data_IF_852179075978
#
_entry.id   IF_852179075978
#
_cell.length_a   1.000
_cell.length_b   1.000
_cell.length_c   1.000
_cell.angle_alpha   90.00
_cell.angle_beta   90.00
_cell.angle_gamma   90.00
#
_symmetry.space_group_name_H-M   'P 1'
#
loop_
_entity.id
_entity.type
_entity.pdbx_description
1 polymer ?
#
# COMPACT_ATOMS: atom_id res chain seq x y z
N UNK A 1 37.94 -1.31 -29.79
CA UNK A 1 37.10 -2.98 -29.44
C UNK A 1 35.94 -2.37 -28.77
N UNK A 2 34.99 -3.17 -29.04
CA UNK A 2 33.14 -2.41 -28.73
C UNK A 2 33.07 -3.54 -27.74
N UNK A 3 33.02 -2.33 -26.39
CA UNK A 3 33.26 -3.18 -25.07
C UNK A 3 31.54 -4.01 -24.88
N UNK A 4 31.56 -5.61 -24.61
CA UNK A 4 30.24 -5.88 -24.77
C UNK A 4 29.20 -5.09 -23.55
N UNK A 5 28.80 -4.17 -23.31
CA UNK A 5 27.62 -4.04 -22.38
C UNK A 5 26.56 -5.13 -22.23
N UNK A 6 27.16 -6.41 -21.59
CA UNK A 6 26.64 -7.28 -21.20
C UNK A 6 25.44 -7.20 -19.79
N UNK A 7 24.34 -6.63 -19.73
CA UNK A 7 23.52 -6.82 -19.06
C UNK A 7 22.93 -8.01 -18.39
N UNK A 8 24.71 -8.84 -17.54
CA UNK A 8 24.33 -10.04 -16.95
C UNK A 8 25.46 -10.07 -16.16
N UNK A 9 24.95 -9.33 -15.41
CA UNK A 9 25.98 -9.39 -13.22
C UNK A 9 25.23 -10.78 -12.64
N UNK A 10 26.44 -11.69 -12.22
CA UNK A 10 25.87 -12.27 -11.22
C UNK A 10 24.95 -11.44 -10.15
N UNK A 11 24.02 -10.97 -9.89
CA UNK A 11 23.42 -10.33 -9.16
C UNK A 11 21.93 -10.26 -9.86
N UNK A 12 22.15 -10.29 -11.21
CA UNK A 12 20.38 -10.75 -11.74
C UNK A 12 20.25 -11.98 -11.38
N UNK A 13 20.57 -13.19 -11.35
CA UNK A 13 20.32 -14.32 -11.00
C UNK A 13 19.79 -14.79 -10.09
N UNK A 14 19.75 -13.80 -9.25
CA UNK A 14 18.89 -13.98 -7.96
C UNK A 14 17.55 -13.90 -7.46
N UNK A 15 16.92 -13.11 -8.21
CA UNK A 15 15.75 -12.35 -7.96
C UNK A 15 14.58 -13.65 -8.28
N UNK A 16 13.95 -14.74 -7.43
CA UNK A 16 12.88 -15.31 -7.68
C UNK A 16 11.56 -14.22 -7.58
N UNK A 17 11.40 -13.70 -9.20
CA UNK A 17 9.93 -13.10 -9.49
C UNK A 17 8.65 -13.81 -9.65
N UNK A 18 8.71 -14.04 -8.15
CA UNK A 18 7.66 -14.67 -7.42
C UNK A 18 6.44 -12.83 -8.23
N UNK A 19 5.53 -13.26 -9.00
CA UNK A 19 4.76 -12.49 -9.48
C UNK A 19 3.86 -12.03 -8.13
N UNK A 20 3.94 -11.41 -7.16
CA UNK A 20 3.05 -11.32 -5.97
C UNK A 20 1.69 -10.16 -6.88
N UNK A 21 1.52 -10.17 -7.86
CA UNK A 21 0.65 -9.31 -8.34
C UNK A 21 -0.62 -10.12 -8.58
N UNK A 22 -0.42 -11.32 -8.42
CA UNK A 22 -1.71 -12.51 -8.99
C UNK A 22 -2.53 -12.19 -7.90
N UNK A 23 -4.07 -12.34 -7.87
CA UNK A 23 -5.20 -11.99 -6.75
C UNK A 23 -5.27 -13.31 -5.74
N UNK A 24 -4.46 -12.81 -4.65
CA UNK A 24 -4.44 -14.00 -3.75
C UNK A 24 -5.73 -13.82 -2.59
N UNK A 25 -5.92 -14.65 -2.12
CA UNK A 25 -6.87 -15.40 -1.16
C UNK A 25 -6.43 -14.45 0.01
N UNK A 26 -7.91 -13.57 0.32
CA UNK A 26 -7.73 -12.37 1.37
C UNK A 26 -7.34 -13.40 2.55
N UNK A 27 -6.09 -12.61 3.26
CA UNK A 27 -6.00 -13.25 4.85
C UNK A 27 -6.90 -12.78 5.85
N UNK A 28 -7.19 -13.16 7.13
CA UNK A 28 -7.88 -12.68 8.28
C UNK A 28 -6.73 -12.64 8.96
N UNK A 29 -6.95 -11.95 10.23
CA UNK A 29 -6.30 -12.09 11.31
C UNK A 29 -6.69 -13.40 11.96
N UNK A 30 -5.54 -13.50 13.13
CA UNK A 30 -5.33 -14.79 13.68
C UNK A 30 -5.33 -14.39 15.40
N UNK A 31 -5.50 -15.23 16.43
CA UNK A 31 -4.94 -14.69 17.51
C UNK A 31 -3.60 -14.64 17.58
N UNK A 32 -3.30 -13.42 18.67
CA UNK A 32 -2.35 -12.20 18.29
C UNK A 32 -1.52 -11.76 17.61
N UNK A 33 -2.51 -11.43 16.61
CA UNK A 33 -2.56 -10.83 15.39
C UNK A 33 -3.48 -9.67 15.36
N UNK A 34 -3.62 -8.42 15.23
CA UNK A 34 -4.04 -7.35 14.67
C UNK A 34 -3.99 -6.39 13.31
N UNK A 35 -4.66 -5.97 13.00
CA UNK A 35 -4.96 -4.62 12.04
C UNK A 35 -4.29 -3.85 12.81
N UNK A 36 -3.71 -2.92 11.69
CA UNK A 36 -3.34 -1.54 11.76
C UNK A 36 -3.34 -1.04 10.61
N UNK A 37 -3.45 0.29 10.65
CA UNK A 37 -2.70 1.90 9.90
C UNK A 37 -1.52 2.18 10.08
N UNK A 38 -0.85 2.40 9.22
CA UNK A 38 0.64 2.71 9.16
C UNK A 38 0.34 4.53 9.53
N UNK A 39 1.29 5.12 10.64
CA UNK A 39 0.84 7.00 10.31
C UNK A 39 2.14 7.17 10.10
N UNK A 40 3.33 6.47 10.34
CA UNK A 40 4.26 6.94 9.65
C UNK A 40 5.67 6.38 9.33
N UNK A 41 6.67 6.17 9.31
CA UNK A 41 8.11 5.89 8.85
C UNK A 41 8.92 6.17 9.58
N UNK A 42 9.44 5.03 10.50
CA UNK A 42 10.48 5.77 11.55
C UNK A 42 11.88 5.91 10.83
N UNK A 43 12.35 5.11 10.01
CA UNK A 43 13.28 4.75 9.26
C UNK A 43 14.17 2.97 10.20
N UNK A 44 14.57 2.86 9.12
CA UNK A 44 16.17 1.41 9.74
C UNK A 44 14.91 -0.07 9.82
N UNK A 45 13.98 -0.14 9.03
CA UNK A 45 12.98 -0.91 8.85
C UNK A 45 11.81 -0.71 10.43
N UNK A 46 11.37 0.21 10.56
CA UNK A 46 10.15 1.13 11.80
C UNK A 46 9.24 1.77 11.20
N UNK A 47 8.23 1.80 11.68
CA UNK A 47 7.31 2.03 11.16
C UNK A 47 6.26 2.50 12.53
N UNK A 48 5.51 3.59 13.00
CA UNK A 48 4.71 3.78 14.16
C UNK A 48 3.13 3.54 13.28
N UNK A 49 2.47 2.51 13.83
CA UNK A 49 1.14 2.14 13.28
C UNK A 49 0.03 2.34 14.18
N UNK A 50 -1.21 2.50 14.20
CA UNK A 50 -2.02 2.49 14.81
C UNK A 50 -3.49 1.22 14.49
N UNK A 51 -3.00 0.58 15.94
CA UNK A 51 -4.04 -0.92 15.50
C UNK A 51 -5.20 -0.19 15.79
N UNK A 52 -6.25 -1.62 15.66
CA UNK A 52 -7.91 -1.46 15.37
C UNK A 52 -8.00 -1.17 16.84
N UNK A 53 -7.53 -2.09 18.30
CA UNK A 53 -7.31 -2.15 19.54
C UNK A 53 -7.44 -0.19 19.95
N UNK A 54 -6.73 0.14 19.33
CA UNK A 54 -6.91 2.01 19.92
C UNK A 54 -5.54 2.20 20.55
N UNK A 55 -4.55 1.40 20.31
CA UNK A 55 -3.06 1.36 20.42
C UNK A 55 -2.02 1.71 19.77
N UNK A 56 -0.90 2.79 19.86
CA UNK A 56 -0.12 3.10 18.72
C UNK A 56 0.79 2.05 19.34
N UNK A 57 1.08 1.12 18.28
CA UNK A 57 2.36 0.08 18.61
C UNK A 57 3.28 0.72 17.39
N UNK A 58 5.33 0.32 18.08
CA UNK A 58 5.95 0.53 16.99
C UNK A 58 6.52 -0.84 16.25
N UNK A 59 6.30 -0.80 15.40
CA UNK A 59 5.94 -2.44 13.99
C UNK A 59 7.28 -1.87 13.45
N UNK A 60 7.93 -3.77 13.97
CA UNK A 60 9.30 -3.93 12.59
C UNK A 60 9.01 -4.38 11.67
N UNK A 61 9.25 -3.95 10.59
CA UNK A 61 9.20 -4.34 9.42
C UNK A 61 9.57 -6.39 9.34
N UNK A 62 9.01 -7.38 9.06
CA UNK A 62 9.52 -8.48 8.97
C UNK A 62 10.66 -8.59 7.22
N UNK A 63 11.51 -8.82 7.32
CA UNK A 63 12.78 -9.13 6.68
C UNK A 63 12.59 -9.59 5.34
N UNK A 64 10.97 -10.53 5.49
CA UNK A 64 10.76 -11.19 4.22
C UNK A 64 10.11 -9.89 3.54
N UNK A 65 9.84 -9.12 4.01
CA UNK A 65 9.05 -7.78 2.98
C UNK A 65 10.07 -6.72 2.86
N UNK A 66 11.05 -6.50 3.46
CA UNK A 66 11.81 -5.42 3.05
C UNK A 66 12.57 -4.75 2.15
N UNK A 67 12.43 -6.49 0.74
CA UNK A 67 12.61 -5.92 -0.37
C UNK A 67 11.57 -6.68 -1.37
N UNK A 68 10.58 -7.14 -1.08
CA UNK A 68 9.16 -7.50 -1.88
C UNK A 68 8.33 -6.13 -1.63
N UNK A 69 7.78 -6.01 -0.53
CA UNK A 69 6.98 -4.81 -0.19
C UNK A 69 7.13 -3.78 0.32
N UNK A 70 6.87 -2.59 -0.49
CA UNK A 70 7.17 -0.97 0.04
C UNK A 70 6.13 -0.64 0.78
N UNK A 71 5.85 -0.32 1.93
CA UNK A 71 5.24 0.27 3.30
C UNK A 71 5.07 2.01 3.15
N UNK A 72 4.12 2.41 3.06
CA UNK A 72 3.50 3.58 2.84
C UNK A 72 2.82 4.03 4.27
N UNK A 73 2.71 5.02 4.52
CA UNK A 73 1.87 5.77 5.83
C UNK A 73 0.93 6.01 4.97
N UNK A 74 -0.34 5.50 5.96
CA UNK A 74 -2.25 5.43 5.32
C UNK A 74 -2.04 3.95 4.96
N UNK A 75 -1.32 2.87 5.18
CA UNK A 75 -1.34 1.28 4.30
C UNK A 75 -1.89 0.68 5.30
N UNK A 76 -2.73 -0.15 4.81
CA UNK A 76 -3.18 -0.85 5.76
C UNK A 76 -2.27 -2.45 6.12
N UNK A 77 -2.05 -2.68 7.22
CA UNK A 77 -1.01 -3.86 7.66
C UNK A 77 -1.32 -4.64 8.47
N UNK A 78 -1.17 -5.74 8.83
CA UNK A 78 -1.18 -6.72 9.33
C UNK A 78 -0.42 -6.80 10.59
N UNK A 79 -0.45 -6.76 11.71
CA UNK A 79 0.91 -6.84 12.43
C UNK A 79 0.58 -7.78 13.70
N UNK A 80 1.38 -8.73 14.09
CA UNK A 80 1.70 -9.61 15.08
C UNK A 80 2.02 -8.83 16.37
N UNK A 81 1.33 -9.38 17.03
CA UNK A 81 1.62 -8.69 18.55
C UNK A 81 2.49 -9.70 19.35
N UNK A 82 3.16 -8.80 20.25
CA UNK A 82 4.27 -9.60 21.17
C UNK A 82 3.26 -9.46 22.90
N UNK A 83 3.46 -10.72 22.78
CA UNK A 83 2.75 -11.21 24.33
C UNK A 83 3.44 -10.87 26.04
N UNK A 84 5.16 -10.90 25.43
CA UNK A 84 5.76 -9.98 26.38
C UNK A 84 5.96 -8.08 26.75
N UNK A 85 5.63 -7.38 25.18
CA UNK A 85 5.81 -6.16 25.39
C UNK A 85 4.68 -5.92 24.27
N UNK A 86 3.66 -4.92 24.52
CA UNK A 86 2.55 -4.61 24.37
C UNK A 86 2.68 -3.46 23.29
N UNK A 87 3.62 -2.31 23.71
CA UNK A 87 4.06 -1.28 22.92
C UNK A 87 4.88 -1.73 21.04
N UNK A 88 5.00 -2.53 20.85
CA UNK A 88 5.83 -3.29 19.95
C UNK A 88 4.94 -4.40 19.27
N UNK A 89 5.33 -4.35 17.97
CA UNK A 89 4.42 -5.44 17.34
C UNK A 89 5.26 -5.66 15.79
N UNK A 90 5.19 -6.91 15.15
CA UNK A 90 6.04 -7.43 13.88
C UNK A 90 4.84 -6.80 12.90
N UNK A 91 5.65 -6.50 11.65
CA UNK A 91 4.88 -6.57 10.57
C UNK A 91 4.49 -7.67 9.58
N UNK A 92 3.34 -8.30 9.84
CA UNK A 92 3.41 -9.51 8.77
C UNK A 92 3.05 -9.61 7.63
N UNK A 93 2.06 -9.11 7.00
CA UNK A 93 1.65 -8.21 6.00
C UNK A 93 0.80 -7.42 5.26
N UNK A 94 1.24 -6.84 4.28
CA UNK A 94 0.23 -5.64 3.71
C UNK A 94 -0.70 -5.66 2.61
N UNK A 95 -1.72 -5.13 2.78
CA UNK A 95 -3.21 -5.65 2.70
C UNK A 95 -2.92 -4.20 1.07
N UNK A 96 -3.25 -4.82 0.15
CA UNK A 96 -3.72 -3.71 -1.15
C UNK A 96 -4.80 -3.23 -1.04
N UNK A 97 -4.91 -2.06 -1.76
CA UNK A 97 -6.31 -1.04 -1.42
C UNK A 97 -7.40 -1.78 -1.90
N UNK A 98 -7.41 -2.70 -2.48
CA UNK A 98 -8.72 -3.52 -2.76
C UNK A 98 -9.12 -4.31 -1.90
N UNK A 99 -7.91 -5.54 -1.14
CA UNK A 99 -8.13 -6.06 0.37
C UNK A 99 -8.46 -5.34 1.10
N UNK A 100 -8.39 -4.12 1.03
CA UNK A 100 -8.33 -3.04 2.62
C UNK A 100 -10.41 -2.84 2.35
N UNK A 101 -10.69 -2.96 1.09
CA UNK A 101 -12.18 -2.56 0.82
C UNK A 101 -12.98 -3.40 1.05
N UNK A 102 -12.58 -4.69 0.90
CA UNK A 102 -13.30 -5.97 1.46
C UNK A 102 -12.78 -6.55 3.04
N UNK A 103 -11.88 -6.22 3.62
CA UNK A 103 -11.79 -6.36 5.03
C UNK A 103 -12.89 -5.36 5.76
N UNK A 104 -12.87 -3.68 5.08
CA UNK A 104 -14.24 -3.10 5.49
C UNK A 104 -16.00 -3.52 5.22
N UNK A 105 -15.70 -4.51 3.87
CA UNK A 105 -17.05 -4.73 3.84
C UNK A 105 -17.08 -6.35 4.19
N UNK A 106 -16.46 -6.62 5.06
CA UNK A 106 -16.50 -8.08 5.88
C UNK A 106 -16.41 -7.19 7.60
N UNK A 107 -16.62 -5.78 7.50
CA UNK A 107 -16.53 -5.29 9.41
C UNK A 107 -15.76 -6.03 9.94
N UNK A 108 -14.50 -5.91 9.63
CA UNK A 108 -13.29 -6.37 10.26
C UNK A 108 -12.45 -4.88 10.50
N UNK A 109 -12.57 -3.93 9.76
CA UNK A 109 -11.88 -2.51 9.55
C UNK A 109 -13.09 -2.13 10.17
N UNK A 110 -13.32 -1.00 11.07
CA UNK A 110 -13.99 0.30 11.32
C UNK A 110 -14.27 1.36 9.93
N UNK A 111 -15.72 1.36 9.78
CA UNK A 111 -15.75 2.44 9.11
C UNK A 111 -15.26 4.27 8.89
N UNK A 112 -14.41 4.13 9.85
CA UNK A 112 -14.13 5.69 9.98
C UNK A 112 -12.75 5.24 9.83
N UNK A 113 -12.08 4.20 9.05
CA UNK A 113 -10.44 4.13 8.94
C UNK A 113 -10.92 4.66 7.33
N UNK A 114 -9.51 5.75 7.31
CA UNK A 114 -9.19 6.77 6.22
C UNK A 114 -8.25 5.04 5.31
N UNK A 115 -9.06 4.66 4.09
CA UNK A 115 -8.19 4.15 3.49
C UNK A 115 -7.29 4.72 1.76
N UNK A 116 -6.03 4.83 1.82
CA UNK A 116 -5.21 5.33 1.01
C UNK A 116 -5.95 5.20 -0.49
N UNK A 117 -6.51 5.97 -1.21
CA UNK A 117 -6.72 5.47 -2.49
C UNK A 117 -5.76 6.16 -3.48
N UNK A 118 -4.36 5.29 -3.38
CA UNK A 118 -3.24 5.90 -3.84
C UNK A 118 -2.33 5.03 -5.33
N UNK A 119 -2.71 5.32 -6.36
CA UNK A 119 -2.29 4.78 -7.47
C UNK A 119 -2.32 3.15 -7.96
N UNK A 120 -3.74 2.87 -7.74
CA UNK A 120 -3.31 0.87 -8.37
C UNK A 120 -4.67 1.42 -9.91
N UNK A 121 -3.82 1.66 -10.72
CA UNK A 121 -4.08 2.17 -11.93
C UNK A 121 -3.62 2.76 -13.26
N UNK A 122 -2.19 1.97 -13.76
CA UNK A 122 -1.99 2.16 -14.79
C UNK A 122 -2.91 0.94 -15.54
N UNK A 123 -4.61 1.23 -15.80
CA UNK A 123 -5.32 0.75 -16.18
C UNK A 123 -4.99 0.26 -18.07
N UNK A 124 -4.56 -0.46 -18.80
CA UNK A 124 -4.20 -1.32 -19.41
C UNK A 124 -6.33 -1.28 -19.99
N UNK A 125 -7.17 -0.29 -20.18
CA UNK A 125 -8.45 -0.33 -20.53
C UNK A 125 -8.14 1.03 -21.54
N UNK A 126 -8.44 0.56 -22.95
CA UNK A 126 -8.64 1.34 -24.41
C UNK A 126 -10.03 2.14 -23.94
N UNK A 127 -9.74 3.48 -23.32
CA UNK A 127 -10.11 4.61 -23.44
C UNK A 127 -10.87 4.65 -24.79
N UNK A 128 -12.25 4.13 -25.39
CA UNK A 128 -13.26 4.07 -26.13
C UNK A 128 -14.27 4.62 -25.12
N UNK A 129 -14.51 5.72 -25.08
CA UNK A 129 -15.75 6.58 -24.93
C UNK A 129 -16.08 7.97 -24.61
N UNK A 130 -15.94 8.84 -25.06
CA UNK A 130 -16.46 9.77 -24.60
C UNK A 130 -17.52 10.56 -23.26
N UNK A 131 -16.80 11.66 -22.85
CA UNK A 131 -17.67 12.80 -21.95
C UNK A 131 -16.98 14.19 -21.56
N UNK A 132 -17.68 14.95 -22.26
CA UNK A 132 -17.64 16.67 -22.91
C UNK A 132 -17.43 17.16 -21.47
N UNK A 133 -16.22 17.50 -21.42
CA UNK A 133 -16.08 18.98 -20.61
C UNK A 133 -15.51 20.10 -21.45
N UNK A 134 -15.70 20.21 -22.65
CA UNK A 134 -15.20 21.67 -23.18
C UNK A 134 -15.89 23.18 -22.56
N UNK A 135 -15.10 23.33 -21.66
CA UNK A 135 -15.56 25.06 -21.01
C UNK A 135 -15.62 26.22 -22.14
N UNK A 136 -16.86 25.95 -22.72
CA UNK A 136 -17.21 27.23 -23.77
C UNK A 136 -16.89 28.82 -22.97
N UNK A 137 -15.68 29.77 -22.96
CA UNK A 137 -15.45 30.83 -22.89
C UNK A 137 -16.32 31.81 -24.11
N UNK A 138 -17.21 32.39 -23.47
CA UNK A 138 -18.14 33.05 -23.87
C UNK A 138 -17.39 34.39 -23.77
N UNK A 139 -16.21 35.08 -24.94
CA UNK A 139 -15.82 36.16 -25.08
C UNK A 139 -17.20 37.64 -25.30
N UNK A 140 -17.75 37.59 -24.22
CA UNK A 140 -18.53 38.79 -24.02
C UNK A 140 -17.71 39.94 -23.06
N UNK A 141 -17.24 41.04 -23.69
CA UNK A 141 -16.92 42.07 -23.15
C UNK A 141 -15.52 42.78 -22.35
N UNK A 142 -14.59 42.59 -23.14
CA UNK A 142 -13.47 43.62 -23.33
C UNK A 142 -13.84 44.06 -24.19
N UNK A 143 -13.84 45.55 -24.32
CA UNK A 143 -13.47 47.05 -24.96
C UNK A 143 -14.60 48.06 -24.73
N UNK A 144 -14.48 48.71 -23.53
CA UNK A 144 -14.86 49.90 -23.21
C UNK A 144 -14.06 50.44 -21.80
N UNK A 145 -12.75 50.85 -22.16
CA UNK A 145 -12.24 52.04 -21.60
C UNK A 145 -11.65 53.07 -22.25
#
# INVERSE_FOLDING_TARGET
MPKNKGKGGKNRKRGKNEADDEKRELVFKEDGQEYAQVLRMLGNGRCEAMCIDGTKRLCHIRGKMHKKVWIAAGDIVLVGLRDYQDDKADVILKYMPDEARLLKAYGELPESTRLNEGIAGGLDEEDEGAGDDYIEFEDEDIDKI
#
